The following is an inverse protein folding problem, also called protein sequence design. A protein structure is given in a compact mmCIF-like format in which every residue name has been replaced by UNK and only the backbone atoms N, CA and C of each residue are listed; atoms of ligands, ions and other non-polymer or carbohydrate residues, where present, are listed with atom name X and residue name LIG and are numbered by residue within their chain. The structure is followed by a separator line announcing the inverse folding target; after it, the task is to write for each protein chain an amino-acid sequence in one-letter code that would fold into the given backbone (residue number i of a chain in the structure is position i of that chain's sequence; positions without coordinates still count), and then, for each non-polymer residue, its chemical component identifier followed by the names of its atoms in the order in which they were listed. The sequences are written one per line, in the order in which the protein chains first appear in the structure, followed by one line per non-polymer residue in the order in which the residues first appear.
data_IF_282644310469
#
_entry.id   IF_282644310469
#
_cell.length_a   1.000
_cell.length_b   1.000
_cell.length_c   1.000
_cell.angle_alpha   90.00
_cell.angle_beta   90.00
_cell.angle_gamma   90.00
#
_symmetry.space_group_name_H-M   'P 1'
#
loop_
_entity.id
_entity.type
_entity.pdbx_description
1 polymer ?
#
# COMPACT_ATOMS: atom_id res chain seq x y z
N UNK A 1 -23.59 -4.38 -3.54
CA UNK A 1 -23.41 -5.43 -4.00
C UNK A 1 -24.64 -6.47 -3.31
N UNK A 2 -24.12 -6.18 -2.04
CA UNK A 2 -24.68 -7.38 -1.43
C UNK A 2 -25.14 -6.90 0.08
N UNK A 3 -25.57 -5.24 -0.18
CA UNK A 3 -26.56 -4.77 1.17
C UNK A 3 -27.34 -4.83 1.53
N UNK A 4 -27.70 -5.15 2.81
CA UNK A 4 -29.67 -5.37 3.27
C UNK A 4 -30.16 -4.56 3.99
N UNK A 5 -31.06 -3.82 3.63
CA UNK A 5 -31.30 -2.50 4.48
C UNK A 5 -31.61 -3.44 6.22
N UNK A 6 -31.83 -4.24 5.84
CA UNK A 6 -32.47 -4.70 7.63
C UNK A 6 -31.38 -5.52 8.44
N UNK A 7 -30.61 -5.37 7.87
CA UNK A 7 -29.49 -5.63 8.22
C UNK A 7 -27.80 -4.57 8.43
N UNK A 8 -27.76 -4.06 7.84
CA UNK A 8 -26.95 -2.69 7.87
C UNK A 8 -27.04 -1.26 8.53
N UNK A 9 -28.65 -1.34 9.04
CA UNK A 9 -29.02 -0.21 9.51
C UNK A 9 -28.78 0.98 8.86
N UNK A 10 -28.42 0.78 7.47
CA UNK A 10 -28.30 2.63 6.40
C UNK A 10 -30.06 2.69 5.50
N UNK A 11 -30.73 1.70 6.04
CA UNK A 11 -31.77 1.64 5.16
C UNK A 11 -31.85 1.26 3.53
N UNK A 12 -30.83 0.92 3.80
CA UNK A 12 -30.83 0.86 1.58
C UNK A 12 -30.39 -0.28 1.64
N UNK A 13 -31.07 -1.04 0.05
CA UNK A 13 -30.56 -2.73 -0.26
C UNK A 13 -29.50 -2.13 -1.49
N UNK A 14 -28.98 -3.59 -1.35
CA UNK A 14 -27.94 -3.39 -2.51
C UNK A 14 -28.48 -4.27 -3.87
N UNK A 15 -27.57 -3.94 -5.07
CA UNK A 15 -28.16 -4.57 -5.74
C UNK A 15 -28.77 -5.62 -6.36
N UNK A 16 -28.19 -6.60 -6.10
CA UNK A 16 -28.82 -7.98 -5.69
C UNK A 16 -30.19 -8.38 -4.76
N UNK A 17 -30.29 -7.16 -4.04
CA UNK A 17 -31.80 -6.98 -3.74
C UNK A 17 -32.88 -6.10 -3.59
N UNK A 18 -32.59 -5.75 -4.88
CA UNK A 18 -33.74 -4.90 -5.45
C UNK A 18 -33.20 -3.01 -4.82
N UNK A 19 -32.37 -3.09 -4.61
CA UNK A 19 -31.94 -1.24 -4.02
C UNK A 19 -31.28 -0.73 -5.03
N UNK A 20 -31.70 -0.83 -6.03
CA UNK A 20 -30.84 -0.53 -7.30
C UNK A 20 -29.83 -0.41 -7.41
N UNK A 21 -29.18 0.49 -8.92
CA UNK A 21 -27.69 0.84 -8.99
C UNK A 21 -27.30 1.95 -7.87
N UNK A 22 -27.55 2.99 -7.14
CA UNK A 22 -27.59 4.14 -7.02
C UNK A 22 -26.31 4.05 -5.83
N UNK A 23 -26.34 2.79 -4.82
CA UNK A 23 -25.89 1.86 -3.47
C UNK A 23 -24.33 1.66 -4.64
N UNK A 24 -24.44 1.27 -5.27
CA UNK A 24 -23.05 0.67 -5.79
C UNK A 24 -22.30 1.78 -6.55
N UNK A 25 -22.89 2.95 -7.07
CA UNK A 25 -22.08 4.30 -7.80
C UNK A 25 -21.68 4.54 -6.59
N UNK A 26 -22.53 4.75 -5.36
CA UNK A 26 -21.81 5.56 -4.45
C UNK A 26 -20.52 4.62 -3.42
N UNK A 27 -20.54 3.60 -3.56
CA UNK A 27 -19.63 2.92 -3.03
C UNK A 27 -18.18 3.31 -3.89
N UNK A 28 -18.69 2.84 -5.31
CA UNK A 28 -17.46 3.15 -6.40
C UNK A 28 -16.68 4.08 -6.16
N UNK A 29 -17.55 4.96 -6.05
CA UNK A 29 -16.90 6.35 -5.76
C UNK A 29 -16.20 7.19 -4.51
N UNK A 30 -16.81 6.42 -3.40
CA UNK A 30 -16.26 6.29 -2.36
C UNK A 30 -14.81 5.35 -2.50
N UNK A 31 -14.48 4.36 -3.07
CA UNK A 31 -13.05 3.50 -3.67
C UNK A 31 -12.33 4.11 -3.91
N UNK A 32 -12.85 4.84 -5.00
CA UNK A 32 -12.07 5.83 -5.84
C UNK A 32 -11.40 7.10 -5.25
N UNK A 33 -12.06 7.85 -4.74
CA UNK A 33 -11.82 9.06 -3.54
C UNK A 33 -10.93 8.03 -2.69
N UNK A 34 -10.73 7.38 -1.66
CA UNK A 34 -9.89 6.92 -0.91
C UNK A 34 -8.55 6.34 -1.80
N UNK A 35 -8.73 5.64 -2.57
CA UNK A 35 -7.84 5.01 -3.56
C UNK A 35 -6.55 6.36 -4.58
N UNK A 36 -7.53 7.48 -4.67
CA UNK A 36 -6.82 8.76 -5.16
C UNK A 36 -6.02 9.60 -3.78
N UNK A 37 -6.83 9.71 -2.98
CA UNK A 37 -6.22 10.33 -1.81
C UNK A 37 -4.96 9.29 -0.96
N UNK A 38 -5.09 8.50 -0.99
CA UNK A 38 -3.92 7.36 -0.53
C UNK A 38 -2.53 7.53 -1.62
N UNK A 39 -3.28 6.85 -2.66
CA UNK A 39 -1.74 7.27 -4.00
C UNK A 39 -1.03 8.73 -3.51
N UNK A 40 -2.34 9.53 -4.17
CA UNK A 40 -1.40 11.01 -3.93
C UNK A 40 -0.71 11.37 -3.14
N UNK A 41 -1.41 11.76 -1.59
CA UNK A 41 -0.30 11.30 -0.35
C UNK A 41 0.75 10.77 -0.21
N UNK A 42 0.57 9.36 -0.48
CA UNK A 42 1.79 8.63 -0.63
C UNK A 42 3.04 9.18 -1.40
N UNK A 43 2.61 9.21 -2.95
CA UNK A 43 3.71 9.79 -3.96
C UNK A 43 4.18 11.36 -3.51
N UNK A 44 3.40 12.23 -2.53
CA UNK A 44 3.63 13.18 -2.11
C UNK A 44 5.15 13.03 -1.25
N UNK A 45 4.40 11.80 -0.14
CA UNK A 45 5.39 11.59 1.18
C UNK A 45 6.76 11.18 0.25
N UNK A 46 6.68 9.95 -0.17
CA UNK A 46 7.77 9.36 -1.04
C UNK A 46 8.38 10.08 -1.49
N UNK A 47 7.94 11.23 -2.35
CA UNK A 47 8.71 12.34 -3.16
C UNK A 47 9.71 12.89 -2.44
N UNK A 48 9.22 13.49 -0.98
CA UNK A 48 9.62 14.31 -0.34
C UNK A 48 10.86 13.72 0.39
N UNK A 49 10.82 12.48 0.86
CA UNK A 49 11.76 11.82 1.77
C UNK A 49 12.80 11.40 0.43
N UNK A 50 12.71 11.47 -0.60
CA UNK A 50 13.52 10.92 -1.52
C UNK A 50 14.61 12.14 -1.84
N UNK A 51 13.92 13.52 -1.86
CA UNK A 51 14.09 14.54 -2.05
C UNK A 51 15.41 15.00 -0.65
N UNK A 52 14.91 14.73 0.43
CA UNK A 52 15.54 15.38 1.16
C UNK A 52 17.36 14.07 1.98
N UNK A 53 16.14 12.96 1.85
CA UNK A 53 17.43 11.55 2.46
C UNK A 53 17.71 10.56 1.43
N UNK A 54 17.08 10.09 0.17
CA UNK A 54 17.19 9.40 -0.39
C UNK A 54 16.26 8.31 -0.41
N UNK A 55 16.20 7.59 -1.19
CA UNK A 55 14.81 6.50 -0.55
C UNK A 55 15.74 4.98 -0.89
N UNK A 56 16.79 4.75 -1.54
CA UNK A 56 17.43 3.48 -2.08
C UNK A 56 18.80 4.14 -1.83
N UNK A 57 19.65 2.81 -1.28
CA UNK A 57 21.05 2.57 -1.21
C UNK A 57 21.56 2.81 -1.98
N UNK A 58 22.83 3.03 -2.61
CA UNK A 58 23.82 3.22 -3.70
C UNK A 58 23.79 1.59 -4.43
N UNK A 59 24.09 1.27 -5.44
CA UNK A 59 24.27 -0.15 -6.00
C UNK A 59 25.49 -0.89 -6.01
N UNK A 60 26.80 -0.45 -5.10
CA UNK A 60 27.18 -1.23 -4.57
C UNK A 60 26.80 -2.20 -3.56
N UNK A 61 26.13 -1.09 -2.18
CA UNK A 61 25.68 -1.03 -1.19
C UNK A 61 24.44 -2.22 -1.08
N UNK A 62 24.13 -2.23 -2.30
CA UNK A 62 22.81 -2.71 -2.89
C UNK A 62 23.19 -4.44 -3.29
N UNK A 63 24.52 -4.42 -4.03
CA UNK A 63 25.25 -5.46 -4.33
C UNK A 63 25.99 -6.59 -3.28
N UNK A 64 26.14 -5.67 -2.68
CA UNK A 64 26.79 -6.66 -0.89
C UNK A 64 25.80 -7.09 -0.35
N UNK A 65 25.10 -6.06 0.09
CA UNK A 65 23.90 -6.72 0.78
C UNK A 65 23.62 -5.54 1.99
N UNK A 66 22.40 -4.96 2.27
CA UNK A 66 22.13 -4.34 3.23
C UNK A 66 22.71 -4.59 4.62
N UNK A 67 22.67 -5.89 5.03
CA UNK A 67 22.82 -6.39 6.70
C UNK A 67 24.47 -6.16 6.76
N UNK A 68 25.48 -6.13 5.89
CA UNK A 68 26.71 -6.32 5.79
C UNK A 68 27.16 -4.75 6.01
N UNK A 69 26.70 -3.68 5.11
CA UNK A 69 26.52 -2.19 4.99
C UNK A 69 25.84 -1.47 6.70
N UNK A 70 24.88 -2.09 6.90
CA UNK A 70 24.51 -1.06 8.01
C UNK A 70 24.52 -1.86 9.46
N UNK A 71 24.44 -3.60 9.58
CA UNK A 71 24.89 -3.99 10.91
C UNK A 71 25.87 -4.65 11.01
N UNK A 72 27.17 -4.55 10.16
CA UNK A 72 28.06 -5.03 10.07
C UNK A 72 28.21 -6.25 10.30
N UNK A 73 27.15 -7.11 10.15
CA UNK A 73 27.08 -8.54 10.45
C UNK A 73 26.55 -9.42 8.78
N UNK A 74 27.17 -10.21 8.27
CA UNK A 74 26.56 -11.47 7.40
C UNK A 74 25.66 -11.89 8.11
N UNK A 75 24.38 -12.02 7.31
CA UNK A 75 23.32 -12.74 7.98
C UNK A 75 23.38 -14.06 7.89
N UNK A 76 24.84 -14.73 7.09
CA UNK A 76 24.91 -16.40 6.92
C UNK A 76 26.51 -16.44 6.37
N UNK A 77 27.02 -16.53 7.41
CA UNK A 77 28.71 -16.40 7.58
C UNK A 77 29.05 -17.67 7.15
N UNK A 78 28.31 -18.83 7.30
CA UNK A 78 28.35 -20.41 6.62
C UNK A 78 28.72 -20.04 4.89
N UNK A 79 28.10 -19.44 4.72
CA UNK A 79 27.55 -19.53 2.98
C UNK A 79 29.11 -18.12 2.25
N UNK A 80 29.27 -17.43 3.24
CA UNK A 80 30.37 -16.07 2.28
C UNK A 80 31.23 -16.59 1.84
N UNK A 81 31.52 -16.19 0.59
CA UNK A 81 33.28 -16.69 -0.13
C UNK A 81 34.51 -16.30 0.65
N UNK A 82 34.10 -15.59 1.90
CA UNK A 82 35.35 -15.18 3.11
C UNK A 82 35.47 -16.06 4.31
N UNK A 83 34.50 -17.21 4.43
CA UNK A 83 34.79 -17.96 5.31
C UNK A 83 34.08 -17.65 6.95
#
# INVERSE_FOLDING_TARGET
LFAKASLGGIGVDGLFYGGGVGLLVDQFVGVIAVGAFTLVLALIVWTVIKAIFGLRVDQETETTGLDITEMGMEAYPSESPLG
#
